data_IF_917638568321
#
_entry.id   IF_917638568321
#
_cell.length_a   1.000
_cell.length_b   1.000
_cell.length_c   1.000
_cell.angle_alpha   90.00
_cell.angle_beta   90.00
_cell.angle_gamma   90.00
#
_symmetry.space_group_name_H-M   'P 1'
#
loop_
_entity.id
_entity.type
_entity.pdbx_description
1 polymer ?
#
# COMPACT_ATOMS: atom_id res chain seq x y z
N UNK A 1 -22.22 -10.70 8.65
CA UNK A 1 -22.05 -10.13 9.58
C UNK A 1 -21.90 -8.40 9.49
N UNK A 2 -22.61 -7.80 8.29
CA UNK A 2 -21.71 -7.09 7.55
C UNK A 2 -22.60 -4.94 7.22
N UNK A 3 -24.34 -5.38 8.05
CA UNK A 3 -25.24 -4.17 7.29
C UNK A 3 -25.10 -3.00 8.68
N UNK A 4 -25.49 -4.00 9.99
CA UNK A 4 -26.06 -3.52 11.05
C UNK A 4 -24.91 -2.87 12.17
N UNK A 5 -23.42 -3.35 12.15
CA UNK A 5 -22.18 -2.92 12.66
C UNK A 5 -21.60 -1.91 11.75
N UNK A 6 -21.70 -1.84 10.90
CA UNK A 6 -21.51 -0.07 10.25
C UNK A 6 -21.91 0.67 10.61
N UNK A 7 -23.12 0.44 10.37
CA UNK A 7 -24.26 1.38 10.26
C UNK A 7 -24.18 2.03 11.84
N UNK A 8 -24.03 0.99 13.17
CA UNK A 8 -24.41 1.46 14.50
C UNK A 8 -22.69 2.25 14.81
N UNK A 9 -21.79 1.58 14.73
CA UNK A 9 -20.13 2.86 14.20
C UNK A 9 -20.05 3.56 12.76
N UNK A 10 -21.05 4.08 12.51
CA UNK A 10 -20.65 5.36 11.46
C UNK A 10 -19.65 4.91 10.22
N UNK A 11 -19.33 3.53 9.66
CA UNK A 11 -18.63 3.09 9.08
C UNK A 11 -17.14 3.44 9.17
N UNK A 12 -16.60 3.55 10.31
CA UNK A 12 -15.11 4.06 10.30
C UNK A 12 -14.43 3.24 11.05
N UNK A 13 -13.14 2.89 10.64
CA UNK A 13 -12.35 2.24 11.10
C UNK A 13 -10.81 2.77 11.07
N UNK A 14 -9.64 2.62 11.93
CA UNK A 14 -8.21 2.71 12.19
C UNK A 14 -8.12 1.63 12.65
N UNK A 15 -6.54 1.53 11.96
CA UNK A 15 -6.24 0.71 11.78
C UNK A 15 -4.12 0.39 11.93
N UNK A 16 -3.79 0.34 13.55
CA UNK A 16 -2.16 1.00 13.47
C UNK A 16 -1.58 -0.40 13.67
N UNK A 17 -1.14 -0.76 12.28
CA UNK A 17 -0.12 -2.39 12.32
C UNK A 17 1.52 -2.33 12.76
N UNK A 18 1.43 -2.89 13.89
CA UNK A 18 2.62 -3.49 14.47
C UNK A 18 3.92 -3.66 13.20
N UNK A 19 5.19 -3.07 13.66
CA UNK A 19 6.49 -3.59 12.91
C UNK A 19 6.51 -5.57 12.95
N UNK A 20 6.50 -6.03 11.85
CA UNK A 20 7.04 -7.68 11.58
C UNK A 20 7.92 -7.69 12.39
N UNK A 21 8.80 -7.14 12.92
CA UNK A 21 10.46 -8.08 13.87
C UNK A 21 9.88 -7.52 14.87
N UNK A 22 8.67 -6.82 15.48
CA UNK A 22 8.51 -6.91 16.80
C UNK A 22 8.39 -8.01 17.27
N UNK A 23 8.97 -8.55 18.34
CA UNK A 23 8.58 -9.72 19.11
C UNK A 23 7.21 -10.01 19.72
N UNK A 24 7.52 -10.72 20.65
CA UNK A 24 6.39 -10.56 22.00
C UNK A 24 5.82 -9.42 22.09
N UNK A 25 5.66 -8.06 22.04
CA UNK A 25 5.79 -7.22 23.00
C UNK A 25 4.91 -6.29 21.60
N UNK A 26 4.63 -6.62 20.49
CA UNK A 26 3.94 -6.00 19.32
C UNK A 26 2.56 -5.75 19.78
N UNK A 27 2.11 -4.11 19.78
CA UNK A 27 0.69 -4.23 20.13
C UNK A 27 -0.04 -4.05 18.93
N UNK A 28 -1.26 -4.39 18.58
CA UNK A 28 -1.82 -3.96 17.26
C UNK A 28 -3.31 -3.42 17.92
N UNK A 29 -3.56 -1.78 17.47
CA UNK A 29 -4.78 -1.19 17.45
C UNK A 29 -5.87 -1.31 16.76
N UNK A 30 -6.99 -1.82 16.62
CA UNK A 30 -8.26 -1.39 15.49
C UNK A 30 -9.02 -0.68 16.82
N UNK A 31 -9.70 0.70 16.34
CA UNK A 31 -10.54 1.49 16.47
C UNK A 31 -11.97 1.47 15.47
N UNK A 32 -13.04 1.63 16.00
CA UNK A 32 -14.09 1.21 15.50
C UNK A 32 -15.02 2.77 15.80
N UNK A 33 -15.69 3.32 14.63
CA UNK A 33 -16.58 4.23 14.94
C UNK A 33 -15.92 5.58 14.69
N UNK A 34 -16.69 6.87 14.86
CA UNK A 34 -15.66 8.30 14.62
C UNK A 34 -14.49 8.25 15.27
N UNK A 35 -14.40 7.88 16.58
CA UNK A 35 -12.76 7.61 17.37
C UNK A 35 -11.86 7.19 16.30
N UNK A 36 -12.25 6.96 15.03
CA UNK A 36 -11.26 5.98 14.69
C UNK A 36 -10.06 7.43 13.16
N UNK A 37 -11.61 8.35 13.48
CA UNK A 37 -10.68 9.55 12.66
C UNK A 37 -10.19 10.77 13.07
N UNK A 38 -10.10 10.09 14.86
CA UNK A 38 -9.27 11.03 15.92
C UNK A 38 -7.93 10.19 16.05
N UNK A 39 -7.57 8.77 15.79
CA UNK A 39 -6.71 8.37 15.49
C UNK A 39 -6.02 8.16 14.46
N UNK A 40 -4.91 8.69 13.95
CA UNK A 40 -3.77 9.51 14.48
C UNK A 40 -3.45 10.96 14.27
N UNK A 41 -3.30 11.91 15.14
CA UNK A 41 -2.02 13.15 15.13
C UNK A 41 -1.88 13.87 13.78
N UNK A 42 -3.21 14.38 13.60
CA UNK A 42 -3.16 16.27 13.12
C UNK A 42 -2.78 16.44 11.34
N UNK A 43 -2.75 14.76 10.66
CA UNK A 43 -1.63 14.89 9.46
C UNK A 43 -2.46 14.01 8.91
N UNK A 44 -3.76 13.33 8.43
CA UNK A 44 -3.69 12.22 7.77
C UNK A 44 -4.81 12.80 6.73
N UNK A 45 -3.47 12.17 5.52
CA UNK A 45 -4.20 12.56 3.79
C UNK A 45 -5.19 11.28 3.53
N UNK A 46 -6.30 12.06 2.40
CA UNK A 46 -6.95 10.94 2.45
C UNK A 46 -7.00 10.90 0.57
N UNK A 47 -7.13 9.51 0.27
CA UNK A 47 -8.12 8.89 -1.28
C UNK A 47 -8.90 8.69 -1.11
N UNK A 48 -9.48 8.55 -2.40
CA UNK A 48 -11.30 8.32 -2.42
C UNK A 48 -10.78 6.42 -2.89
N UNK A 49 -12.18 6.00 -1.83
CA UNK A 49 -12.31 4.69 -2.09
C UNK A 49 -13.02 4.36 -3.06
N UNK A 50 -12.75 3.28 -3.93
CA UNK A 50 -13.37 3.02 -5.54
C UNK A 50 -14.07 1.52 -5.18
N UNK A 51 -14.92 1.63 -6.04
CA UNK A 51 -16.45 0.12 -5.67
C UNK A 51 -15.48 -0.54 -7.08
N UNK A 52 -15.42 -1.73 -6.88
CA UNK A 52 -15.79 -2.83 -7.62
C UNK A 52 -16.71 -3.58 -7.50
N UNK A 53 -17.01 -3.43 -9.36
CA UNK A 53 -18.39 -3.92 -9.54
C UNK A 53 -18.42 -5.12 -9.69
N UNK A 54 -17.40 -6.33 -9.63
CA UNK A 54 -17.66 -7.60 -9.75
C UNK A 54 -17.17 -8.51 -8.34
N UNK A 55 -16.28 -7.28 -7.24
CA UNK A 55 -15.86 -7.59 -6.41
C UNK A 55 -15.89 -6.98 -4.93
N UNK A 56 -17.06 -7.02 -4.00
CA UNK A 56 -17.01 -5.45 -2.97
C UNK A 56 -16.96 -6.14 -1.88
N UNK A 57 -16.27 -7.17 -1.83
CA UNK A 57 -15.11 -7.05 -0.16
C UNK A 57 -14.34 -7.02 0.18
N UNK A 58 -13.68 -5.90 -0.44
CA UNK A 58 -12.00 -5.22 -0.79
C UNK A 58 -11.83 -3.92 -0.78
N UNK A 59 -11.21 -3.72 0.34
CA UNK A 59 -10.91 -1.59 0.35
C UNK A 59 -10.05 -1.33 -0.99
N UNK A 60 -10.86 -0.84 -2.37
CA UNK A 60 -9.88 -0.15 -3.26
C UNK A 60 -9.81 1.23 -3.27
N UNK A 61 -8.67 1.62 -3.47
CA UNK A 61 -8.17 2.59 -3.64
C UNK A 61 -7.51 3.61 -4.75
N UNK A 62 -8.16 4.68 -4.87
CA UNK A 62 -7.38 5.31 -6.23
C UNK A 62 -5.76 5.56 -6.05
N UNK A 63 -5.54 4.94 -7.13
CA UNK A 63 -4.16 5.05 -7.11
C UNK A 63 -3.35 5.26 -8.38
N UNK A 64 -2.61 6.45 -8.86
CA UNK A 64 -2.37 7.35 -10.03
C UNK A 64 -1.39 7.03 -10.63
N UNK A 65 -0.17 6.46 -9.92
CA UNK A 65 1.62 6.45 -9.79
C UNK A 65 1.54 5.94 -8.61
N UNK A 66 2.81 5.13 -9.02
CA UNK A 66 4.35 4.55 -7.98
C UNK A 66 5.38 5.36 -8.38
N UNK A 67 5.81 6.15 -7.54
CA UNK A 67 7.33 6.75 -7.76
C UNK A 67 8.06 5.90 -7.44
N UNK A 68 9.68 5.84 -7.25
CA UNK A 68 10.87 5.33 -6.67
C UNK A 68 11.94 6.52 -6.69
N UNK A 69 12.42 6.85 -5.76
CA UNK A 69 13.42 7.88 -5.36
C UNK A 69 12.77 9.49 -5.42
N UNK A 70 11.90 10.38 -5.46
CA UNK A 70 11.27 11.02 -6.25
C UNK A 70 10.84 10.91 -7.81
N UNK A 71 11.28 10.09 -8.74
CA UNK A 71 11.14 9.77 -9.97
C UNK A 71 10.33 9.20 -10.50
N UNK A 72 9.70 9.65 -11.67
CA UNK A 72 8.81 8.82 -12.47
C UNK A 72 9.45 8.20 -14.15
N UNK A 73 9.96 7.25 -13.32
CA UNK A 73 10.59 6.33 -14.18
C UNK A 73 9.61 5.80 -15.25
N UNK A 74 9.76 6.76 -16.62
CA UNK A 74 9.57 5.98 -17.99
C UNK A 74 10.12 4.86 -18.72
N UNK A 75 10.85 4.57 -18.24
CA UNK A 75 11.79 3.63 -19.29
C UNK A 75 11.82 2.28 -18.89
N UNK A 76 11.01 1.88 -19.97
CA UNK A 76 10.35 0.38 -20.53
C UNK A 76 9.15 0.03 -20.22
N UNK A 77 8.28 0.42 -19.63
CA UNK A 77 7.30 0.72 -19.09
C UNK A 77 6.13 1.52 -18.96
N UNK A 78 5.18 2.01 -20.58
CA UNK A 78 4.29 3.09 -19.90
C UNK A 78 3.43 2.43 -18.51
N UNK A 79 3.64 2.43 -17.66
CA UNK A 79 2.71 1.80 -16.39
C UNK A 79 1.69 3.56 -16.57
N UNK A 80 0.27 3.01 -17.27
CA UNK A 80 -0.38 4.24 -17.32
C UNK A 80 -1.47 4.06 -16.14
N UNK A 81 -2.23 5.39 -15.79
CA UNK A 81 -3.02 5.10 -14.86
C UNK A 81 -4.07 4.09 -15.01
N UNK A 82 -4.38 3.77 -15.95
CA UNK A 82 -5.50 2.94 -16.46
C UNK A 82 -5.23 1.34 -15.54
N UNK A 83 -3.82 1.04 -15.40
CA UNK A 83 -3.37 -0.24 -14.81
C UNK A 83 -4.08 -0.20 -14.06
N UNK A 84 -4.31 0.77 -13.13
CA UNK A 84 -4.76 0.85 -11.20
C UNK A 84 -5.90 0.92 -10.98
N UNK A 85 -6.74 1.74 -11.96
CA UNK A 85 -7.73 1.48 -12.37
C UNK A 85 -9.00 0.32 -12.10
N UNK A 86 -9.58 0.33 -11.32
CA UNK A 86 -10.72 -0.97 -11.47
C UNK A 86 -11.79 -0.76 -12.68
N UNK A 87 -11.14 -2.12 -13.43
CA UNK A 87 -11.79 -1.81 -14.87
C UNK A 87 -13.00 -3.01 -14.50
N UNK A 88 -14.26 -2.69 -15.67
CA UNK A 88 -15.46 -2.92 -15.79
C UNK A 88 -15.54 -4.41 -15.93
N UNK A 89 -14.98 -5.17 -15.52
CA UNK A 89 -14.83 -6.74 -15.71
C UNK A 89 -14.02 -6.88 -14.29
N UNK A 90 -14.07 -6.56 -13.41
CA UNK A 90 -13.40 -6.45 -11.93
C UNK A 90 -11.95 -7.14 -12.01
N UNK A 91 -11.61 -7.29 -12.82
CA UNK A 91 -10.33 -7.83 -12.67
C UNK A 91 -8.77 -7.15 -12.51
N UNK A 92 -9.03 -5.48 -12.51
CA UNK A 92 -7.87 -4.73 -12.43
C UNK A 92 -8.46 -3.57 -10.59
N UNK A 93 -7.44 -2.65 -10.55
CA UNK A 93 -8.08 -2.18 -9.21
C UNK A 93 -6.47 -2.58 -8.03
N UNK A 94 -6.30 -1.54 -7.32
CA UNK A 94 -5.36 -1.22 -6.20
C UNK A 94 -6.12 -1.66 -4.85
N UNK A 95 -5.92 -2.65 -4.12
CA UNK A 95 -6.24 -2.86 -2.96
C UNK A 95 -5.54 -2.79 -1.50
N UNK A 96 -5.90 -2.26 -0.48
CA UNK A 96 -5.40 -2.69 0.70
C UNK A 96 -6.26 -3.36 1.31
N UNK A 97 -4.65 -4.16 1.84
CA UNK A 97 -4.86 -5.49 2.50
C UNK A 97 -3.95 -5.92 3.27
N UNK A 98 -4.22 -6.07 4.64
CA UNK A 98 -3.54 -6.23 5.83
C UNK A 98 -3.07 -7.96 5.41
N UNK A 99 -3.71 -8.96 5.35
CA UNK A 99 -3.74 -10.29 5.39
C UNK A 99 -2.54 -10.86 4.00
N UNK A 100 -1.84 -9.76 3.76
CA UNK A 100 -0.99 -10.17 3.19
C UNK A 100 0.59 -9.38 3.54
N UNK A 101 1.90 -10.18 3.85
CA UNK A 101 3.35 -9.61 4.35
C UNK A 101 3.96 -8.71 3.32
N UNK A 102 3.66 -8.24 2.15
CA UNK A 102 4.20 -7.62 1.30
C UNK A 102 3.37 -7.64 0.27
N UNK A 103 3.48 -6.16 -0.41
CA UNK A 103 2.92 -5.72 -1.69
C UNK A 103 2.95 -6.17 -3.14
N UNK A 104 2.38 -6.81 -3.47
CA UNK A 104 1.74 -7.49 -5.22
C UNK A 104 1.47 -6.43 -5.79
N UNK A 105 2.42 -6.57 -7.00
CA UNK A 105 2.60 -6.03 -8.70
C UNK A 105 2.09 -6.91 -9.27
N UNK A 106 1.44 -6.52 -10.34
CA UNK A 106 1.26 -6.71 -12.02
C UNK A 106 2.78 -6.94 -12.19
N UNK A 107 3.18 -8.43 -12.55
CA UNK A 107 4.79 -8.57 -13.16
C UNK A 107 5.25 -8.26 -13.92
N UNK A 108 4.83 -7.30 -14.92
CA UNK A 108 5.45 -6.06 -15.50
C UNK A 108 5.29 -4.96 -14.72
N UNK A 109 4.45 -4.51 -14.14
CA UNK A 109 4.98 -3.40 -12.85
C UNK A 109 5.78 -3.73 -12.28
N UNK A 110 5.95 -4.98 -11.62
CA UNK A 110 7.16 -5.40 -10.36
C UNK A 110 8.11 -5.05 -11.24
N UNK A 111 8.31 -5.85 -11.91
CA UNK A 111 9.77 -5.85 -12.89
C UNK A 111 10.41 -4.49 -13.01
N UNK A 112 9.74 -3.16 -13.45
CA UNK A 112 9.93 -2.05 -13.99
C UNK A 112 10.14 -1.05 -12.39
N UNK A 113 9.42 -1.44 -11.49
CA UNK A 113 9.29 -0.58 -10.17
C UNK A 113 10.53 -1.32 -9.43
N UNK A 114 11.11 -2.30 -9.50
CA UNK A 114 12.35 -2.96 -8.87
C UNK A 114 13.93 -2.80 -9.87
N UNK A 115 13.56 -2.83 -10.80
CA UNK A 115 15.00 -2.27 -11.69
C UNK A 115 15.10 -0.46 -11.57
N UNK A 116 13.58 0.28 -11.36
CA UNK A 116 13.63 1.49 -10.72
C UNK A 116 14.44 1.60 -9.68
N UNK A 117 14.26 0.83 -8.29
CA UNK A 117 14.93 0.75 -6.85
C UNK A 117 16.17 0.74 -7.40
N UNK A 118 16.76 -0.67 -7.99
CA UNK A 118 17.68 -0.98 -7.97
C UNK A 118 18.94 0.09 -8.53
N UNK A 119 18.70 0.66 -9.47
CA UNK A 119 19.22 1.62 -10.15
C UNK A 119 19.76 3.23 -9.54
N UNK A 120 18.20 3.04 -8.63
CA UNK A 120 18.15 4.66 -7.59
C UNK A 120 19.32 4.28 -6.03
N UNK A 121 19.23 2.85 -5.35
CA UNK A 121 19.98 2.41 -4.96
C UNK A 121 22.04 1.84 -4.91
N UNK A 122 22.17 1.98 -6.05
CA UNK A 122 23.80 1.38 -6.73
C UNK A 122 24.19 2.11 -5.48
N UNK A 123 24.48 3.03 -4.93
CA UNK A 123 25.29 3.65 -3.59
C UNK A 123 25.13 2.84 -2.33
N UNK A 124 24.26 2.27 -2.43
CA UNK A 124 23.59 1.54 -0.71
C UNK A 124 24.41 0.42 -0.64
N UNK A 125 24.72 -0.08 -2.37
CA UNK A 125 25.57 -1.87 -2.50
C UNK A 125 27.19 -1.43 -1.85
N UNK A 126 27.80 -0.04 -2.43
CA UNK A 126 28.93 0.04 -2.30
C UNK A 126 29.18 0.29 -0.55
N UNK A 127 28.30 0.60 -0.19
CA UNK A 127 28.92 1.27 1.25
C UNK A 127 28.43 -0.55 2.47
N UNK A 128 27.41 -1.01 1.85
CA UNK A 128 27.71 -2.59 2.76
C UNK A 128 28.88 -3.75 1.84
N UNK A 129 29.20 -3.22 1.09
CA UNK A 129 30.37 -3.85 0.90
C UNK A 129 31.98 -3.22 1.34
N UNK A 130 31.86 -2.23 1.47
CA UNK A 130 32.98 -1.50 2.19
C UNK A 130 33.11 -1.52 3.76
N UNK A 131 32.15 -1.99 4.60
CA UNK A 131 31.65 -1.96 5.58
C UNK A 131 32.36 -3.31 6.33
N UNK A 132 32.49 -4.30 4.88
CA UNK A 132 32.61 -5.77 5.23
C UNK A 132 34.31 -6.08 5.16
N UNK A 133 35.01 -4.60 3.96
CA UNK A 133 36.16 -4.98 3.56
C UNK A 133 37.55 -4.88 5.11
N UNK A 134 36.69 -3.89 5.85
CA UNK A 134 37.65 -3.27 7.30
C UNK A 134 37.19 -4.79 9.03
N UNK A 135 36.90 -5.26 7.98
CA UNK A 135 37.13 -6.43 9.54
C UNK A 135 37.60 -7.85 8.79
#
# INVERSE_FOLDING_TARGET
>A
MTLRVAQIFSRHFSHCLSERQSGSTASLTLIIGDAALLAPGHCSDFAPMVVNPKLGTFYYVQLVRISVGGRCWSRGANITALEFQVSANGNRGVIVNSNTSVTRLLQPMYITKRDAFQAGTTRLLDSLSSTRATT
#
